data_IF_989913897950
#
_entry.id   IF_989913897950
#
_cell.length_a   1.000
_cell.length_b   1.000
_cell.length_c   1.000
_cell.angle_alpha   90.00
_cell.angle_beta   90.00
_cell.angle_gamma   90.00
#
_symmetry.space_group_name_H-M   'P 1'
#
loop_
_entity.id
_entity.type
_entity.pdbx_description
1 polymer ?
#
# COMPACT_ATOMS: atom_id res chain seq x y z
N UNK A 1 -11.45 -28.79 -47.40
CA UNK A 1 -12.00 -27.93 -46.48
C UNK A 1 -10.57 -27.03 -45.66
N UNK A 2 -9.95 -25.92 -46.19
CA UNK A 2 -8.90 -25.58 -45.52
C UNK A 2 -8.77 -25.10 -44.28
N UNK A 3 -8.12 -25.94 -43.44
CA UNK A 3 -7.65 -25.25 -41.75
C UNK A 3 -6.75 -24.58 -42.12
N UNK A 4 -7.32 -23.17 -41.46
CA UNK A 4 -5.91 -21.84 -40.89
C UNK A 4 -6.10 -21.78 -39.91
N UNK A 5 -4.80 -22.27 -39.32
CA UNK A 5 -4.07 -21.96 -38.36
C UNK A 5 -3.08 -20.51 -37.91
N UNK A 6 -3.42 -19.92 -37.36
CA UNK A 6 -3.36 -18.91 -36.46
C UNK A 6 -2.27 -19.31 -35.60
N UNK A 7 -0.73 -18.89 -36.09
CA UNK A 7 0.08 -18.99 -34.84
C UNK A 7 0.56 -17.79 -34.44
N UNK A 8 0.07 -17.13 -33.41
CA UNK A 8 0.81 -16.11 -32.69
C UNK A 8 2.07 -16.24 -31.85
N UNK A 9 2.41 -15.31 -32.40
CA UNK A 9 3.84 -15.05 -32.27
C UNK A 9 4.10 -14.10 -30.88
N UNK A 10 4.52 -14.88 -29.63
CA UNK A 10 5.35 -14.24 -28.61
C UNK A 10 6.09 -13.27 -28.81
N UNK A 11 5.57 -11.90 -28.47
CA UNK A 11 7.19 -10.60 -28.49
C UNK A 11 7.59 -10.97 -27.29
N UNK A 12 8.78 -11.34 -27.10
CA UNK A 12 9.63 -11.41 -25.93
C UNK A 12 9.79 -9.93 -26.05
N UNK A 13 9.55 -8.78 -24.78
CA UNK A 13 10.24 -8.04 -24.53
C UNK A 13 11.57 -7.97 -23.59
N UNK A 14 12.74 -8.13 -24.48
CA UNK A 14 14.01 -7.82 -23.49
C UNK A 14 14.02 -6.43 -22.74
N UNK A 15 13.89 -6.98 -21.00
CA UNK A 15 14.10 -5.47 -20.60
C UNK A 15 15.49 -5.53 -20.48
N UNK A 16 16.24 -4.27 -20.53
CA UNK A 16 17.69 -3.82 -20.72
C UNK A 16 18.05 -4.07 -19.32
N UNK A 17 18.25 -4.80 -19.07
CA UNK A 17 19.29 -5.14 -17.25
C UNK A 17 20.31 -3.60 -17.35
N UNK A 18 20.52 -2.88 -16.27
CA UNK A 18 21.16 -1.70 -16.48
C UNK A 18 22.77 -2.23 -16.26
N UNK A 19 23.90 -1.20 -16.42
CA UNK A 19 24.98 -1.96 -16.30
C UNK A 19 25.58 -1.73 -15.08
N UNK A 20 26.38 -2.51 -14.75
CA UNK A 20 26.76 -2.81 -13.12
C UNK A 20 27.71 -1.39 -12.56
N UNK A 21 27.90 -0.93 -11.80
CA UNK A 21 28.64 0.42 -11.53
C UNK A 21 29.87 -0.55 -11.18
N UNK A 22 30.97 -0.14 -11.94
CA UNK A 22 32.79 -0.40 -11.76
C UNK A 22 32.65 0.10 -10.56
N UNK A 23 32.88 -0.81 -9.52
CA UNK A 23 33.93 -0.82 -8.22
C UNK A 23 35.45 -0.46 -8.56
N UNK A 24 35.62 0.50 -8.85
CA UNK A 24 37.25 0.55 -8.76
C UNK A 24 38.09 0.30 -7.46
N UNK A 25 38.45 -1.62 -7.87
CA UNK A 25 39.63 -1.98 -6.85
C UNK A 25 40.57 -1.25 -7.41
N UNK A 26 41.14 -0.30 -6.18
CA UNK A 26 42.89 0.00 -6.41
C UNK A 26 43.27 -1.02 -5.79
N UNK A 27 43.96 -1.62 -6.86
CA UNK A 27 45.16 -2.84 -5.94
C UNK A 27 46.79 -2.28 -6.35
N UNK A 28 47.03 -1.99 -4.84
CA UNK A 28 48.36 -1.54 -4.49
C UNK A 28 48.37 -3.09 -4.36
N UNK A 29 50.12 -3.59 -5.07
CA UNK A 29 50.73 -4.58 -5.23
C UNK A 29 51.58 -4.24 -3.86
N UNK A 30 51.75 -5.61 -3.11
CA UNK A 30 52.24 -5.82 -1.88
C UNK A 30 51.59 -5.59 -0.74
N UNK A 31 50.19 -5.68 -0.49
CA UNK A 31 49.60 -5.00 1.05
C UNK A 31 48.15 -5.77 1.12
N UNK A 32 48.53 -7.25 2.22
CA UNK A 32 47.27 -7.87 2.70
C UNK A 32 46.32 -6.71 3.78
N UNK A 33 45.17 -6.82 3.29
CA UNK A 33 44.16 -5.74 3.64
C UNK A 33 44.21 -6.50 5.53
N UNK A 34 44.25 -6.12 6.51
CA UNK A 34 43.87 -6.92 7.87
C UNK A 34 42.57 -6.78 7.93
N UNK A 35 42.16 -7.90 8.28
CA UNK A 35 40.31 -8.12 8.83
C UNK A 35 40.36 -7.00 9.77
N UNK A 36 38.65 -5.87 9.32
CA UNK A 36 38.00 -5.18 9.94
C UNK A 36 37.72 -5.07 11.29
N UNK A 37 38.17 -4.01 12.58
CA UNK A 37 37.31 -3.93 13.54
C UNK A 37 35.94 -3.95 13.71
N UNK A 38 35.50 -4.57 14.46
CA UNK A 38 33.63 -4.49 14.37
C UNK A 38 33.03 -3.35 14.63
N UNK A 39 33.99 -1.80 14.94
CA UNK A 39 33.82 -0.63 15.54
C UNK A 39 34.08 0.07 13.70
N UNK A 40 34.32 -0.04 13.02
CA UNK A 40 34.52 0.27 11.77
C UNK A 40 35.61 1.25 11.77
N UNK A 41 36.48 1.63 12.40
CA UNK A 41 37.85 2.17 12.60
C UNK A 41 38.91 1.20 11.64
N UNK A 42 39.08 1.91 10.18
CA UNK A 42 40.56 1.24 9.98
C UNK A 42 41.22 2.66 9.91
N UNK A 43 41.95 2.86 11.17
CA UNK A 43 43.19 3.39 11.32
C UNK A 43 44.06 2.03 11.28
N UNK A 44 45.17 1.97 10.24
CA UNK A 44 46.23 0.84 10.19
C UNK A 44 46.60 0.46 11.86
N UNK A 45 46.33 -0.55 12.38
CA UNK A 45 46.71 -0.72 13.80
C UNK A 45 48.57 -0.74 13.21
N UNK A 46 48.76 0.08 14.64
CA UNK A 46 50.12 0.11 14.81
C UNK A 46 51.63 0.81 13.92
N UNK A 47 51.47 1.74 13.56
CA UNK A 47 52.63 2.36 13.66
C UNK A 47 53.05 2.85 14.84
N UNK A 48 52.36 3.41 15.94
CA UNK A 48 52.58 3.14 17.55
C UNK A 48 52.80 1.87 18.52
N UNK A 49 52.89 0.83 17.70
CA UNK A 49 53.17 -1.07 18.70
C UNK A 49 54.47 -1.16 17.63
N UNK A 50 54.83 -0.81 16.22
CA UNK A 50 55.66 -1.00 16.02
C UNK A 50 57.23 0.07 15.98
N UNK A 51 56.88 1.34 16.30
CA UNK A 51 58.13 1.98 16.36
C UNK A 51 57.84 2.88 17.64
N UNK A 52 58.96 3.11 18.58
CA UNK A 52 59.09 3.69 19.78
C UNK A 52 59.51 4.92 19.39
N UNK A 53 59.28 6.42 19.98
CA UNK A 53 59.85 7.79 19.52
C UNK A 53 60.70 7.67 20.68
N UNK A 54 62.07 7.73 20.35
CA UNK A 54 63.71 8.16 21.17
C UNK A 54 63.40 9.87 21.55
N UNK A 55 63.87 10.26 22.78
CA UNK A 55 63.90 11.68 23.25
C UNK A 55 64.62 12.89 22.52
N UNK A 56 65.39 12.19 21.29
CA UNK A 56 65.85 13.35 20.11
C UNK A 56 64.88 12.58 18.50
N UNK A 57 63.71 12.63 18.59
CA UNK A 57 62.44 12.22 17.80
C UNK A 57 63.00 11.31 16.35
N UNK A 58 63.98 10.70 17.01
CA UNK A 58 63.71 9.56 16.42
C UNK A 58 62.93 8.13 16.50
N UNK A 59 62.41 7.59 15.22
CA UNK A 59 61.67 6.36 15.18
C UNK A 59 62.97 4.99 15.28
N UNK A 60 62.62 3.91 16.67
CA UNK A 60 63.08 2.92 16.67
C UNK A 60 61.87 1.94 16.60
N UNK A 61 62.20 0.72 16.21
CA UNK A 61 61.52 -0.49 16.18
C UNK A 61 61.42 -1.10 17.66
N UNK A 62 59.62 -1.30 18.25
CA UNK A 62 59.45 -1.34 19.35
C UNK A 62 60.14 -2.97 19.68
N UNK A 63 60.74 -3.03 20.58
CA UNK A 63 61.30 -4.80 21.22
C UNK A 63 59.98 -5.88 21.00
N UNK A 64 59.12 -5.80 20.79
CA UNK A 64 58.22 -6.55 20.66
C UNK A 64 57.54 -6.83 19.27
N UNK A 65 57.93 -5.96 18.13
CA UNK A 65 57.55 -6.33 16.79
C UNK A 65 58.76 -7.72 16.34
N UNK A 66 57.86 -8.51 15.83
CA UNK A 66 58.80 -9.58 14.76
C UNK A 66 59.43 -9.02 14.05
N UNK A 67 60.70 -10.04 14.24
CA UNK A 67 62.16 -9.54 13.34
C UNK A 67 61.35 -9.54 11.70
N UNK A 68 61.52 -8.49 11.17
CA UNK A 68 61.09 -8.08 9.90
C UNK A 68 60.25 -6.80 9.23
N UNK A 69 60.38 -5.85 10.34
CA UNK A 69 60.01 -4.46 9.93
C UNK A 69 61.20 -3.58 9.97
N UNK A 70 60.82 -2.77 9.03
CA UNK A 70 62.40 -1.64 9.00
C UNK A 70 61.47 -0.28 9.04
N UNK A 71 61.83 0.11 9.82
CA UNK A 71 61.01 1.98 10.34
C UNK A 71 62.13 2.68 9.32
N UNK A 72 61.62 2.63 7.86
CA UNK A 72 62.35 3.27 6.80
C UNK A 72 61.92 4.73 7.21
N UNK A 73 63.42 5.82 7.71
CA UNK A 73 63.33 7.29 7.86
C UNK A 73 62.23 7.77 7.05
N UNK A 74 61.23 8.11 7.94
CA UNK A 74 59.74 9.06 7.60
C UNK A 74 60.80 10.19 7.65
N UNK A 75 61.38 10.83 6.58
CA UNK A 75 61.74 12.46 6.94
C UNK A 75 61.18 13.69 7.43
N UNK A 76 61.76 14.13 8.61
CA UNK A 76 60.90 15.06 9.42
C UNK A 76 60.48 16.07 8.57
N UNK A 77 60.49 16.44 7.68
CA UNK A 77 60.57 17.42 6.98
C UNK A 77 60.16 17.32 5.14
N UNK A 78 59.46 16.17 4.91
CA UNK A 78 58.64 16.35 4.02
C UNK A 78 57.48 16.23 3.88
N UNK A 79 56.61 16.72 3.18
CA UNK A 79 54.98 17.04 2.75
C UNK A 79 54.31 15.57 3.01
N UNK A 80 54.90 14.35 3.29
CA UNK A 80 53.82 13.62 3.54
C UNK A 80 53.54 13.07 5.12
N UNK A 81 54.22 13.76 6.17
CA UNK A 81 53.91 13.61 7.26
C UNK A 81 52.31 15.00 7.64
N UNK A 82 52.33 15.37 6.60
CA UNK A 82 50.78 15.98 6.55
C UNK A 82 49.87 15.33 6.13
N UNK A 83 50.48 13.67 5.24
CA UNK A 83 49.31 13.10 4.76
C UNK A 83 49.19 12.30 5.69
N UNK A 84 50.08 11.61 6.49
CA UNK A 84 49.70 10.78 7.71
C UNK A 84 49.15 10.61 8.53
N UNK A 85 49.21 12.05 8.99
CA UNK A 85 48.06 12.68 10.48
C UNK A 85 46.71 12.70 10.10
N UNK A 86 46.30 12.93 8.58
CA UNK A 86 45.41 12.99 8.23
C UNK A 86 44.64 10.86 7.82
N UNK A 87 44.66 10.82 9.22
CA UNK A 87 43.34 9.68 9.16
C UNK A 87 42.13 10.81 9.07
N UNK A 88 42.06 10.91 7.87
CA UNK A 88 40.40 11.32 7.83
C UNK A 88 39.33 10.47 8.21
N UNK A 89 38.89 10.75 9.31
CA UNK A 89 38.06 10.24 10.27
C UNK A 89 37.27 10.53 9.02
N UNK A 90 36.65 9.49 7.95
CA UNK A 90 35.88 9.03 7.15
C UNK A 90 34.69 9.08 8.12
N UNK A 91 33.78 10.03 8.26
CA UNK A 91 32.79 9.49 9.03
C UNK A 91 31.62 9.54 7.90
N UNK A 92 31.61 7.96 7.95
CA UNK A 92 30.26 7.55 6.77
C UNK A 92 28.73 8.10 7.21
N UNK A 93 28.45 8.55 5.97
CA UNK A 93 26.98 9.09 6.39
C UNK A 93 26.26 8.23 7.13
N UNK A 94 25.55 8.54 8.15
CA UNK A 94 24.05 8.32 9.16
C UNK A 94 23.21 8.42 7.91
N UNK A 95 22.64 7.17 7.97
CA UNK A 95 21.66 6.82 7.21
C UNK A 95 20.11 6.45 7.75
N UNK A 96 19.24 6.75 7.41
CA UNK A 96 18.06 5.91 7.72
C UNK A 96 17.03 5.60 6.35
N UNK A 97 16.39 4.14 6.83
CA UNK A 97 15.58 3.75 5.81
C UNK A 97 14.43 2.90 6.81
N UNK A 98 13.50 3.09 5.90
CA UNK A 98 12.22 2.51 5.88
C UNK A 98 11.75 1.43 5.00
N UNK A 99 11.45 0.15 5.71
CA UNK A 99 10.85 -1.45 5.58
C UNK A 99 9.50 -1.63 6.55
N UNK A 100 9.13 -2.75 5.66
CA UNK A 100 7.99 -3.02 6.08
C UNK A 100 7.03 -3.76 5.31
N UNK A 101 5.52 -3.75 4.96
CA UNK A 101 4.68 -4.26 3.51
C UNK A 101 4.56 -2.73 3.45
N UNK A 102 3.72 -2.75 1.56
CA UNK A 102 3.46 -1.56 1.39
C UNK A 102 1.87 -1.43 1.47
N UNK A 103 1.06 -2.27 1.74
CA UNK A 103 -0.26 -2.83 1.58
C UNK A 103 -0.59 -3.16 2.80
N UNK A 104 -2.10 -2.77 2.86
CA UNK A 104 -3.17 -3.13 3.86
C UNK A 104 -4.79 -2.40 3.66
N UNK A 105 -5.29 -3.50 4.56
CA UNK A 105 -6.96 -3.19 4.42
C UNK A 105 -7.28 -2.00 5.16
N UNK A 106 -8.76 -1.20 4.51
CA UNK A 106 -9.01 -0.53 5.14
C UNK A 106 -9.63 -0.59 6.67
N UNK A 107 -9.79 -0.45 7.69
CA UNK A 107 -10.52 -0.81 9.04
C UNK A 107 -11.96 -1.22 8.30
N UNK A 108 -12.40 -1.73 9.11
CA UNK A 108 -13.35 -3.11 9.49
C UNK A 108 -14.13 -2.87 8.10
N UNK A 109 -12.87 -3.81 7.29
CA UNK A 109 -13.05 -4.65 5.61
C UNK A 109 -12.87 -5.99 6.18
N UNK A 110 -12.61 -6.67 7.05
CA UNK A 110 -12.45 -7.93 7.15
C UNK A 110 -10.98 -8.27 6.78
N UNK A 111 -10.36 -9.06 7.67
CA UNK A 111 -8.70 -9.13 8.07
C UNK A 111 -7.65 -8.07 8.34
N UNK A 112 -6.62 -7.84 8.19
CA UNK A 112 -5.50 -6.79 8.77
C UNK A 112 -5.74 -5.76 8.49
N UNK A 113 -5.92 -4.73 9.05
CA UNK A 113 -5.51 -2.90 9.37
C UNK A 113 -4.50 -2.68 9.34
N UNK A 114 -3.88 -3.52 10.36
CA UNK A 114 -2.13 -3.60 10.83
C UNK A 114 -1.11 -3.64 10.14
N UNK A 115 -0.72 -2.83 10.06
CA UNK A 115 1.06 -3.23 9.89
C UNK A 115 2.17 -2.84 10.41
N UNK A 116 3.45 -3.56 10.49
CA UNK A 116 3.92 -3.00 11.36
C UNK A 116 5.51 -2.57 10.58
N UNK A 117 5.97 -1.44 10.91
CA UNK A 117 7.28 -0.75 9.62
C UNK A 117 8.76 -0.51 10.82
N UNK A 118 9.65 -0.81 9.94
CA UNK A 118 10.98 -0.57 10.97
C UNK A 118 11.86 0.21 10.11
N UNK A 119 12.21 1.77 10.81
CA UNK A 119 12.95 2.65 10.70
C UNK A 119 14.28 2.09 11.11
N UNK A 120 15.17 2.26 10.56
CA UNK A 120 16.49 1.37 10.53
C UNK A 120 17.92 2.55 10.33
N UNK A 121 18.56 2.82 11.25
CA UNK A 121 19.39 3.69 11.22
C UNK A 121 20.99 3.06 11.28
N UNK A 122 21.59 3.12 10.08
CA UNK A 122 22.95 3.19 10.03
C UNK A 122 24.07 3.94 9.44
N UNK A 123 25.45 3.93 10.04
CA UNK A 123 26.52 4.24 9.93
C UNK A 123 27.45 3.69 8.93
N UNK A 124 27.01 3.91 7.10
CA UNK A 124 27.14 2.95 6.32
C UNK A 124 26.73 1.39 6.64
N UNK A 125 27.75 0.45 7.35
CA UNK A 125 26.51 -0.96 7.23
C UNK A 125 26.28 -1.34 8.56
N UNK A 126 27.35 -0.43 9.72
CA UNK A 126 26.81 -1.02 10.71
C UNK A 126 25.28 -0.08 11.18
N UNK A 127 25.07 -0.91 12.46
CA UNK A 127 23.83 -0.12 13.18
C UNK A 127 24.17 0.48 13.95
N UNK A 128 23.36 1.79 14.26
CA UNK A 128 23.32 2.91 14.77
C UNK A 128 22.13 2.95 15.87
N UNK A 129 22.61 2.55 17.33
CA UNK A 129 21.52 2.90 18.27
C UNK A 129 21.95 4.24 18.48
N UNK A 130 20.68 4.51 19.45
CA UNK A 130 20.40 6.00 20.43
C UNK A 130 20.38 7.14 19.30
N UNK A 131 19.54 6.69 17.93
CA UNK A 131 19.27 8.05 17.38
C UNK A 131 17.80 8.21 17.57
N UNK A 132 17.39 9.57 17.59
CA UNK A 132 16.10 10.24 17.91
C UNK A 132 15.36 10.08 16.09
N UNK A 133 14.24 9.64 16.34
CA UNK A 133 13.54 9.89 14.69
C UNK A 133 11.96 10.27 15.40
N UNK A 134 11.50 11.14 14.41
CA UNK A 134 10.18 11.19 14.47
C UNK A 134 9.98 10.54 13.14
N UNK A 135 8.57 10.63 13.65
CA UNK A 135 7.48 10.13 12.58
C UNK A 135 6.13 10.46 12.43
N UNK A 136 5.54 10.70 10.98
CA UNK A 136 4.68 11.51 10.74
C UNK A 136 3.56 10.75 9.60
N UNK A 137 2.56 10.83 9.22
CA UNK A 137 1.58 10.33 7.79
C UNK A 137 0.41 11.27 7.25
N UNK A 138 0.86 11.18 6.50
CA UNK A 138 -0.22 11.86 5.31
C UNK A 138 -1.13 10.75 4.43
N UNK A 139 -1.71 11.65 4.00
CA UNK A 139 -2.53 10.88 2.86
C UNK A 139 -2.67 11.31 1.49
N UNK A 140 -2.59 10.69 0.73
CA UNK A 140 -2.76 11.06 -0.94
C UNK A 140 -4.13 11.76 -1.09
N UNK A 141 -4.26 12.83 -1.68
CA UNK A 141 -5.17 13.67 -2.00
C UNK A 141 -6.19 12.96 -3.09
N UNK A 142 -7.41 12.40 -3.32
CA UNK A 142 -8.26 12.11 -3.99
C UNK A 142 -7.46 10.52 -4.85
N UNK A 143 -7.43 9.73 -3.76
CA UNK A 143 -6.32 8.21 -3.72
C UNK A 143 -7.86 7.49 -3.16
N UNK A 144 -7.38 5.81 -3.53
CA UNK A 144 -7.93 5.20 -3.22
C UNK A 144 -10.01 5.13 -3.72
N UNK A 145 -9.87 6.33 -4.90
CA UNK A 145 -11.51 6.09 -5.83
C UNK A 145 -12.23 6.94 -5.55
N UNK A 146 -11.11 8.00 -4.27
CA UNK A 146 -12.20 9.35 -3.49
C UNK A 146 -11.88 10.69 -4.76
N UNK A 147 -12.88 11.07 -4.98
CA UNK A 147 -12.72 12.24 -5.79
C UNK A 147 -12.63 13.66 -5.56
N UNK A 148 -12.38 13.83 -3.88
CA UNK A 148 -12.53 14.77 -3.10
C UNK A 148 -11.28 14.57 -1.68
N UNK A 149 -11.07 15.57 -1.42
CA UNK A 149 -9.68 15.72 -0.30
C UNK A 149 -10.07 16.84 0.64
N UNK A 150 -9.85 16.87 1.91
CA UNK A 150 -9.86 18.13 2.58
C UNK A 150 -8.89 17.48 3.73
N UNK A 151 -8.86 18.66 5.01
CA UNK A 151 -7.73 18.55 5.91
C UNK A 151 -9.05 17.39 7.20
N UNK A 152 -10.13 17.01 6.86
CA UNK A 152 -10.49 16.00 7.88
C UNK A 152 -10.80 14.92 6.96
N UNK A 153 -9.83 14.38 6.02
CA UNK A 153 -9.55 13.65 5.85
C UNK A 153 -9.25 12.20 6.23
N UNK A 154 -9.59 11.23 7.20
CA UNK A 154 -8.98 10.65 7.72
C UNK A 154 -7.69 9.55 7.30
N UNK A 155 -6.44 10.17 8.31
CA UNK A 155 -5.46 9.77 8.05
C UNK A 155 -5.27 8.49 9.10
N UNK A 156 -4.36 7.43 8.81
CA UNK A 156 -3.80 6.47 9.22
C UNK A 156 -3.58 6.55 10.69
N UNK A 157 -3.22 5.79 11.73
CA UNK A 157 -3.07 5.88 13.22
C UNK A 157 -1.50 5.49 13.11
N UNK A 158 -0.42 5.68 13.73
CA UNK A 158 0.73 5.61 14.04
C UNK A 158 0.60 5.50 15.66
N UNK A 159 0.97 4.22 16.44
CA UNK A 159 0.77 4.10 17.51
C UNK A 159 2.46 5.12 18.46
N UNK A 160 3.18 5.74 17.45
CA UNK A 160 4.41 6.08 18.12
C UNK A 160 4.37 7.67 17.07
N UNK A 161 4.61 8.69 17.16
CA UNK A 161 4.60 9.80 16.63
C UNK A 161 6.69 10.18 16.75
N UNK A 162 7.13 9.44 17.79
CA UNK A 162 8.83 9.60 18.24
C UNK A 162 8.77 7.91 18.30
N UNK A 163 10.77 8.12 18.53
CA UNK A 163 11.37 6.56 18.52
C UNK A 163 12.86 6.73 18.92
N UNK A 164 13.47 6.04 19.58
CA UNK A 164 15.25 6.09 19.59
C UNK A 164 15.42 4.38 19.05
N UNK A 165 16.01 4.71 18.18
CA UNK A 165 16.78 3.14 17.70
C UNK A 165 17.56 2.60 19.14
N UNK A 166 17.00 1.00 18.71
CA UNK A 166 17.37 0.17 19.58
C UNK A 166 18.69 -0.48 19.21
N UNK A 167 19.71 -0.92 20.16
CA UNK A 167 21.17 -1.82 19.68
C UNK A 167 21.19 -2.31 18.82
N UNK A 168 19.77 -2.51 17.95
CA UNK A 168 20.00 -3.12 16.30
C UNK A 168 20.28 -1.72 15.45
N UNK A 169 19.68 -1.13 16.16
CA UNK A 169 19.62 0.53 15.13
C UNK A 169 18.46 1.18 14.60
N UNK A 170 17.23 0.27 15.33
CA UNK A 170 15.67 0.07 14.95
C UNK A 170 14.48 0.46 15.51
N UNK A 171 13.64 1.01 15.24
CA UNK A 171 12.66 1.79 15.62
C UNK A 171 11.53 0.74 14.42
N UNK A 172 10.62 -0.06 15.35
CA UNK A 172 9.30 -0.47 15.17
C UNK A 172 7.97 0.55 15.55
N UNK A 173 7.12 0.90 14.12
CA UNK A 173 6.42 1.41 14.60
C UNK A 173 5.32 0.52 13.93
N UNK A 174 4.19 0.96 14.40
CA UNK A 174 2.61 0.25 13.79
C UNK A 174 1.62 1.42 13.27
N UNK A 175 1.36 1.17 11.91
CA UNK A 175 0.36 2.03 11.03
C UNK A 175 -1.02 1.23 10.95
N UNK A 176 -2.06 1.75 11.57
CA UNK A 176 -3.43 1.27 11.41
C UNK A 176 -4.22 2.17 10.52
N UNK A 177 -4.54 1.08 9.44
CA UNK A 177 -4.99 1.85 8.33
C UNK A 177 -6.57 2.52 8.78
N UNK A 178 -7.32 3.55 8.26
CA UNK A 178 -8.54 4.17 8.18
C UNK A 178 -9.66 3.65 7.91
N UNK A 179 -10.81 3.39 7.88
CA UNK A 179 -11.84 2.99 7.18
C UNK A 179 -11.84 3.28 5.60
N UNK A 180 -11.06 4.40 4.73
CA UNK A 180 -11.32 5.05 4.38
C UNK A 180 -10.06 4.84 3.39
N UNK A 181 -10.54 3.87 2.12
CA UNK A 181 -9.62 3.59 1.38
C UNK A 181 -8.15 4.71 0.88
N UNK A 182 -6.84 4.89 0.83
CA UNK A 182 -5.85 5.77 -0.09
C UNK A 182 -4.46 5.41 0.04
N UNK A 183 -4.04 5.78 -0.76
CA UNK A 183 -2.14 6.14 -0.86
C UNK A 183 -2.10 6.84 0.81
N UNK A 184 -1.49 6.07 1.82
CA UNK A 184 -0.94 6.89 3.07
C UNK A 184 0.62 6.87 3.19
N UNK A 185 1.20 7.64 3.18
CA UNK A 185 2.84 8.42 2.97
C UNK A 185 3.15 8.40 4.51
N UNK A 186 3.71 7.57 4.77
CA UNK A 186 4.93 7.35 6.51
C UNK A 186 6.03 7.85 6.27
N UNK A 187 6.54 9.27 6.66
CA UNK A 187 7.57 9.80 6.74
C UNK A 187 8.19 9.82 8.01
N UNK A 188 9.71 9.74 7.59
CA UNK A 188 10.99 9.27 9.21
C UNK A 188 11.44 10.65 8.71
N UNK A 189 11.18 11.47 10.11
CA UNK A 189 12.67 12.54 10.19
C UNK A 189 13.66 12.56 11.08
N UNK A 190 14.60 12.34 10.90
CA UNK A 190 16.07 11.81 11.43
C UNK A 190 17.50 13.06 11.27
N UNK A 191 17.27 13.84 12.44
CA UNK A 191 18.19 15.33 12.16
C UNK A 191 19.53 14.87 12.42
N UNK A 192 20.21 13.90 12.34
CA UNK A 192 21.67 13.56 12.20
C UNK A 192 21.91 12.51 11.37
N UNK A 193 20.63 12.28 10.11
CA UNK A 193 20.77 11.20 9.32
C UNK A 193 21.16 12.19 7.49
N UNK A 194 22.08 11.90 7.14
CA UNK A 194 22.01 12.75 5.65
C UNK A 194 21.22 12.34 4.52
N UNK A 195 20.74 11.47 4.67
CA UNK A 195 19.20 11.06 3.66
C UNK A 195 17.71 11.51 4.28
N UNK A 196 17.74 12.30 5.17
CA UNK A 196 16.31 12.42 5.98
C UNK A 196 15.84 13.98 5.37
N UNK A 197 14.38 13.62 5.08
CA UNK A 197 13.22 12.69 5.17
C UNK A 197 13.67 12.06 4.49
N UNK A 198 13.25 10.52 5.30
CA UNK A 198 12.92 9.25 4.43
C UNK A 198 11.50 8.75 3.74
N UNK A 199 10.47 8.38 2.94
CA UNK A 199 9.28 8.13 2.89
C UNK A 199 9.08 6.77 2.52
N UNK A 200 7.72 6.33 2.79
CA UNK A 200 7.45 4.68 2.29
C UNK A 200 5.43 5.12 2.18
N UNK A 201 5.14 4.61 0.85
CA UNK A 201 3.76 4.56 0.58
C UNK A 201 3.37 3.09 1.05
N UNK A 202 2.15 3.14 1.66
CA UNK A 202 1.31 2.32 2.02
C UNK A 202 0.01 1.91 1.29
N UNK A 203 -0.69 1.34 0.69
CA UNK A 203 -1.77 1.32 -0.25
C UNK A 203 -2.69 0.61 0.57
N UNK A 204 -3.68 1.34 1.21
CA UNK A 204 -5.14 1.05 2.49
C UNK A 204 -6.08 0.51 0.76
N UNK A 205 -6.19 -0.93 0.94
CA UNK A 205 -7.04 -1.09 0.01
C UNK A 205 -7.66 -2.61 -0.41
N UNK A 206 -8.82 -3.09 -0.23
CA UNK A 206 -9.32 -4.10 -0.68
C UNK A 206 -8.81 -5.03 -1.83
N UNK A 207 -8.42 -5.78 -1.46
CA UNK A 207 -8.02 -6.83 -2.81
C UNK A 207 -8.84 -7.64 -3.30
N UNK A 208 -8.49 -8.16 -5.01
CA UNK A 208 -9.20 -8.42 -5.79
C UNK A 208 -10.84 -8.11 -6.11
N UNK A 209 -10.65 -6.95 -5.74
CA UNK A 209 -12.05 -6.20 -6.57
C UNK A 209 -12.17 -6.15 -7.96
N UNK A 210 -13.28 -6.33 -8.77
CA UNK A 210 -13.28 -6.56 -9.97
C UNK A 210 -14.37 -5.75 -10.34
N UNK A 211 -14.61 -5.10 -11.55
CA UNK A 211 -15.22 -4.16 -12.01
C UNK A 211 -16.69 -4.92 -12.29
N UNK A 212 -17.39 -4.39 -12.42
CA UNK A 212 -19.07 -5.17 -13.22
C UNK A 212 -19.02 -4.73 -14.64
N UNK A 213 -19.21 -5.55 -15.38
CA UNK A 213 -18.74 -4.96 -16.80
C UNK A 213 -19.60 -3.76 -17.38
N UNK A 214 -19.65 -2.87 -17.79
CA UNK A 214 -20.49 -1.39 -18.31
C UNK A 214 -20.88 -1.92 -19.63
N UNK A 215 -20.66 -3.23 -20.37
CA UNK A 215 -21.36 -3.84 -21.55
C UNK A 215 -22.04 -5.31 -21.00
N UNK A 216 -23.36 -5.08 -19.97
CA UNK A 216 -23.91 -6.62 -19.72
C UNK A 216 -24.33 -7.04 -21.51
N UNK A 217 -24.65 -8.29 -21.23
CA UNK A 217 -25.34 -8.74 -22.04
C UNK A 217 -27.18 -7.93 -22.52
N UNK A 218 -26.81 -8.34 -23.75
CA UNK A 218 -28.53 -7.84 -24.31
C UNK A 218 -29.41 -9.35 -24.01
N UNK A 219 -30.68 -8.62 -23.75
CA UNK A 219 -32.05 -9.49 -24.07
C UNK A 219 -32.26 -9.61 -25.34
N UNK A 220 -33.63 -10.55 -25.80
CA UNK A 220 -34.13 -10.70 -26.91
C UNK A 220 -34.47 -10.17 -27.50
N UNK A 221 -34.97 -9.02 -27.02
CA UNK A 221 -35.81 -7.49 -27.59
C UNK A 221 -34.87 -6.48 -27.53
N UNK A 222 -33.53 -6.64 -27.34
CA UNK A 222 -32.55 -5.54 -27.47
C UNK A 222 -32.16 -5.01 -26.27
N UNK A 223 -33.26 -4.85 -25.21
CA UNK A 223 -32.85 -4.22 -23.69
C UNK A 223 -31.64 -4.73 -23.24
N UNK A 224 -31.08 -4.58 -22.44
CA UNK A 224 -29.63 -4.95 -21.75
C UNK A 224 -30.42 -5.62 -20.46
N UNK A 225 -29.51 -6.82 -19.70
CA UNK A 225 -29.65 -7.33 -18.81
C UNK A 225 -29.53 -6.81 -16.94
N UNK A 226 -28.57 -5.72 -17.17
CA UNK A 226 -28.90 -4.84 -16.63
C UNK A 226 -28.33 -3.40 -16.73
N UNK A 227 -28.23 -2.46 -15.85
CA UNK A 227 -27.47 -1.41 -16.10
C UNK A 227 -26.85 -0.73 -15.44
N UNK A 228 -25.90 -0.07 -14.78
CA UNK A 228 -25.38 0.83 -14.15
C UNK A 228 -25.63 2.53 -13.65
N UNK A 229 -26.65 2.51 -12.46
CA UNK A 229 -26.97 3.58 -12.88
C UNK A 229 -27.15 4.81 -11.61
N UNK A 230 -25.94 4.42 -11.33
CA UNK A 230 -25.03 5.57 -9.95
C UNK A 230 -24.43 6.66 -11.08
N UNK A 231 -24.92 7.98 -10.85
CA UNK A 231 -24.85 8.84 -12.07
C UNK A 231 -25.87 9.31 -12.87
N UNK A 232 -27.08 9.81 -12.75
CA UNK A 232 -27.50 10.78 -13.85
C UNK A 232 -27.04 11.74 -13.79
N UNK A 233 -26.83 12.58 -15.03
CA UNK A 233 -26.06 13.60 -15.48
C UNK A 233 -26.63 15.00 -14.81
N UNK A 234 -27.43 14.69 -13.96
CA UNK A 234 -28.28 16.05 -13.11
C UNK A 234 -27.45 15.80 -12.26
N UNK A 235 -26.61 15.54 -11.28
CA UNK A 235 -26.35 15.16 -9.87
C UNK A 235 -24.30 15.17 -10.16
N UNK A 236 -24.16 15.40 -11.41
CA UNK A 236 -22.73 15.61 -11.59
C UNK A 236 -22.07 17.08 -11.43
N UNK A 237 -22.73 17.96 -11.17
CA UNK A 237 -22.47 19.44 -11.36
C UNK A 237 -21.76 19.67 -9.71
N UNK A 238 -21.51 18.86 -8.46
CA UNK A 238 -21.25 18.95 -7.36
C UNK A 238 -19.67 18.51 -6.73
N UNK A 239 -19.62 17.37 -7.76
CA UNK A 239 -18.51 16.78 -7.25
C UNK A 239 -18.65 15.89 -6.36
N UNK A 240 -19.88 15.20 -5.59
CA UNK A 240 -20.49 14.64 -4.97
C UNK A 240 -20.72 13.24 -4.93
N UNK A 241 -20.27 12.43 -6.41
CA UNK A 241 -20.21 11.28 -6.51
C UNK A 241 -18.81 10.24 -7.34
N UNK A 242 -18.82 9.46 -6.40
CA UNK A 242 -17.90 8.63 -7.21
C UNK A 242 -17.92 7.87 -8.51
N UNK A 243 -17.19 8.21 -9.23
CA UNK A 243 -17.53 7.74 -10.32
C UNK A 243 -16.80 6.42 -11.06
N UNK A 244 -16.32 5.51 -9.65
CA UNK A 244 -15.55 4.04 -10.31
C UNK A 244 -16.01 3.63 -9.12
N UNK A 245 -17.76 3.33 -8.31
CA UNK A 245 -18.86 2.53 -7.26
C UNK A 245 -19.01 0.84 -7.72
N UNK A 246 -18.45 0.82 -8.86
CA UNK A 246 -19.10 -0.56 -9.41
C UNK A 246 -18.03 -1.73 -9.15
N UNK A 247 -17.53 -2.00 -8.11
CA UNK A 247 -16.64 -3.26 -7.96
C UNK A 247 -17.32 -3.94 -6.53
N UNK A 248 -16.43 -5.21 -6.88
CA UNK A 248 -17.38 -5.98 -6.59
C UNK A 248 -15.93 -7.51 -6.20
N UNK A 249 -16.69 -8.49 -5.35
CA UNK A 249 -15.18 -9.55 -5.29
C UNK A 249 -15.99 -10.74 -6.35
N UNK A 250 -14.89 -11.37 -7.19
CA UNK A 250 -15.20 -12.66 -8.38
C UNK A 250 -16.61 -13.34 -7.64
N UNK A 251 -17.05 -13.75 -6.05
CA UNK A 251 -17.90 -14.20 -5.94
C UNK A 251 -19.20 -13.61 -6.02
N UNK A 252 -18.72 -12.21 -5.50
CA UNK A 252 -20.51 -11.45 -5.47
C UNK A 252 -20.74 -11.24 -6.96
N UNK A 253 -19.51 -10.89 -7.85
CA UNK A 253 -20.18 -10.69 -9.37
C UNK A 253 -20.86 -12.52 -9.95
N UNK A 254 -20.61 -13.16 -9.32
CA UNK A 254 -21.24 -14.38 -9.79
C UNK A 254 -22.57 -14.44 -9.23
N UNK A 255 -22.40 -13.99 -7.89
CA UNK A 255 -23.75 -13.92 -6.49
C UNK A 255 -24.92 -12.97 -7.77
N UNK A 256 -24.05 -11.54 -8.00
CA UNK A 256 -25.03 -10.69 -8.72
C UNK A 256 -25.49 -11.07 -10.41
N UNK A 257 -24.58 -11.76 -10.73
CA UNK A 257 -25.58 -12.57 -12.07
C UNK A 257 -26.55 -13.27 -12.10
N UNK A 258 -26.59 -13.74 -10.95
CA UNK A 258 -27.62 -14.86 -10.28
C UNK A 258 -28.95 -14.17 -10.16
N UNK A 259 -29.00 -13.22 -9.11
CA UNK A 259 -29.56 -12.50 -8.85
C UNK A 259 -30.42 -11.99 -9.58
N UNK A 260 -29.24 -11.29 -10.88
CA UNK A 260 -30.22 -10.73 -12.34
C UNK A 260 -31.13 -11.90 -12.98
N UNK A 261 -30.62 -12.59 -13.14
CA UNK A 261 -31.42 -13.79 -13.61
C UNK A 261 -32.72 -14.20 -13.17
N UNK A 262 -32.28 -13.96 -11.54
CA UNK A 262 -33.96 -13.94 -11.03
C UNK A 262 -34.89 -12.60 -11.24
N UNK A 263 -34.45 -11.50 -10.88
CA UNK A 263 -35.38 -10.62 -11.35
C UNK A 263 -35.52 -10.86 -12.65
N UNK A 264 -34.93 -11.35 -14.11
CA UNK A 264 -35.33 -11.54 -15.13
C UNK A 264 -36.14 -12.40 -15.22
N UNK A 265 -36.24 -13.33 -14.67
CA UNK A 265 -37.24 -14.42 -14.22
C UNK A 265 -38.83 -13.84 -13.79
N UNK A 266 -39.07 -12.96 -13.63
CA UNK A 266 -39.65 -12.43 -12.69
C UNK A 266 -40.64 -11.22 -13.69
N UNK A 267 -39.82 -10.82 -14.67
CA UNK A 267 -40.16 -10.04 -15.69
C UNK A 267 -39.76 -8.43 -15.84
N UNK A 268 -38.35 -8.23 -14.86
CA UNK A 268 -37.98 -7.33 -14.35
C UNK A 268 -37.57 -6.59 -15.43
N UNK A 269 -37.10 -6.99 -16.52
CA UNK A 269 -36.33 -6.15 -18.03
C UNK A 269 -35.29 -6.25 -17.32
N UNK A 270 -34.52 -4.67 -17.61
CA UNK A 270 -33.28 -3.83 -16.96
C UNK A 270 -33.02 -3.88 -15.82
N UNK A 271 -31.95 -4.98 -15.10
CA UNK A 271 -31.75 -4.22 -13.77
C UNK A 271 -31.30 -3.37 -13.62
N UNK A 272 -31.52 -1.95 -12.37
CA UNK A 272 -30.54 -1.14 -11.98
C UNK A 272 -29.83 -1.31 -11.29
N UNK A 273 -28.19 -1.49 -11.73
CA UNK A 273 -27.23 -1.32 -10.19
C UNK A 273 -26.93 -0.16 -10.51
N UNK A 274 -27.01 -0.24 -8.80
CA UNK A 274 -26.57 1.64 -8.20
C UNK A 274 -25.08 0.98 -7.37
N UNK A 275 -24.81 1.66 -6.07
CA UNK A 275 -24.11 1.39 -5.41
C UNK A 275 -23.35 -0.06 -5.04
N UNK A 276 -22.17 -0.35 -5.68
CA UNK A 276 -21.45 -1.01 -5.38
C UNK A 276 -19.78 -0.72 -3.90
N UNK A 277 -18.91 -1.07 -4.54
CA UNK A 277 -17.79 -0.98 -4.12
C UNK A 277 -16.75 -0.03 -4.75
N UNK A 278 -16.12 0.87 -4.07
CA UNK A 278 -14.92 1.61 -4.70
C UNK A 278 -14.04 0.53 -5.11
N UNK A 279 -13.14 1.32 -6.35
CA UNK A 279 -12.23 0.56 -6.81
C UNK A 279 -11.35 -0.26 -5.79
N UNK A 280 -11.08 0.20 -4.71
CA UNK A 280 -10.03 0.26 -3.65
C UNK A 280 -10.67 -0.34 -2.22
N UNK A 281 -12.06 -0.22 -2.01
CA UNK A 281 -12.75 -0.67 -1.42
C UNK A 281 -12.91 0.26 -0.29
N UNK A 282 -13.33 -0.21 1.37
CA UNK A 282 -13.22 1.07 2.37
C UNK A 282 -14.56 2.05 2.35
N UNK A 283 -14.44 2.44 3.09
CA UNK A 283 -15.81 3.33 3.78
C UNK A 283 -16.44 4.50 2.31
N UNK A 284 -17.46 4.72 1.57
CA UNK A 284 -18.17 5.59 1.05
C UNK A 284 -18.02 7.04 1.67
N UNK A 285 -17.98 7.99 0.86
CA UNK A 285 -18.14 9.38 1.64
C UNK A 285 -18.99 10.17 0.49
N UNK A 286 -20.33 9.85 0.17
CA UNK A 286 -21.41 10.77 -0.18
C UNK A 286 -21.37 11.99 -0.24
N UNK A 287 -21.22 12.60 0.95
CA UNK A 287 -21.55 14.08 1.77
C UNK A 287 -20.57 14.50 1.46
N UNK A 288 -18.98 13.68 1.26
CA UNK A 288 -17.53 14.72 1.23
C UNK A 288 -17.10 15.18 2.52
N UNK A 289 -17.85 14.48 3.23
CA UNK A 289 -17.49 14.95 5.30
C UNK A 289 -16.97 13.83 5.85
N UNK A 290 -16.24 12.60 4.76
CA UNK A 290 -15.81 11.67 5.60
C UNK A 290 -16.55 10.90 6.43
N UNK A 291 -17.85 10.98 6.60
CA UNK A 291 -19.13 10.38 7.36
C UNK A 291 -19.67 9.37 6.41
N UNK A 292 -20.91 8.39 7.06
CA UNK A 292 -21.50 7.50 6.54
C UNK A 292 -22.58 8.92 5.67
N UNK A 293 -23.66 7.89 4.73
CA UNK A 293 -24.32 6.69 4.56
C UNK A 293 -23.10 6.00 3.97
N UNK A 294 -23.43 4.56 4.06
CA UNK A 294 -22.96 3.34 3.26
C UNK A 294 -21.70 2.57 4.13
N UNK A 295 -22.13 2.07 5.24
CA UNK A 295 -20.69 1.42 6.05
C UNK A 295 -20.65 0.06 5.31
N UNK A 296 -21.66 -0.58 4.65
CA UNK A 296 -21.45 -1.85 3.92
C UNK A 296 -20.46 -2.24 2.86
N UNK A 297 -21.02 -0.93 1.62
CA UNK A 297 -20.21 -1.00 0.62
C UNK A 297 -18.92 -1.17 0.50
N UNK A 298 -17.92 -1.50 1.80
CA UNK A 298 -16.81 -1.44 1.94
C UNK A 298 -15.74 -2.68 0.89
N UNK A 299 -16.49 -3.48 1.08
CA UNK A 299 -15.57 -4.90 0.95
C UNK A 299 -16.02 -5.49 -1.00
N UNK A 300 -17.02 -4.85 -1.63
CA UNK A 300 -17.54 -5.42 -2.88
C UNK A 300 -18.10 -6.57 -2.69
N UNK A 301 -18.52 -6.67 -1.75
CA UNK A 301 -19.57 -7.76 -0.99
C UNK A 301 -21.04 -7.69 -0.96
N UNK A 302 -21.61 -6.09 -1.06
CA UNK A 302 -22.77 -5.40 -1.61
C UNK A 302 -23.13 -4.81 -3.03
N UNK A 303 -24.54 -4.83 -2.89
CA UNK A 303 -24.79 -3.43 -4.21
C UNK A 303 -25.78 -3.17 -3.84
N UNK A 304 -26.11 -1.62 -4.73
CA UNK A 304 -27.60 -1.44 -4.33
C UNK A 304 -28.68 -1.48 -5.46
N UNK A 305 -29.45 -1.84 -5.50
CA UNK A 305 -30.61 -1.97 -6.76
C UNK A 305 -31.57 -1.26 -7.02
N UNK A 306 -31.92 -0.51 -7.47
CA UNK A 306 -32.90 0.87 -7.79
C UNK A 306 -34.23 0.36 -8.47
N UNK A 307 -35.34 0.75 -8.00
CA UNK A 307 -36.53 0.39 -8.62
C UNK A 307 -36.81 1.82 -9.95
N UNK A 308 -36.14 2.79 -9.74
CA UNK A 308 -36.66 3.74 -10.54
C UNK A 308 -35.95 4.24 -11.39
N UNK A 309 -34.71 3.64 -11.70
CA UNK A 309 -33.58 4.15 -12.67
C UNK A 309 -33.24 3.50 -14.14
N UNK A 310 -34.08 2.59 -14.45
CA UNK A 310 -33.85 1.79 -15.75
C UNK A 310 -34.87 1.96 -16.61
N UNK A 311 -35.55 3.34 -17.11
CA UNK A 311 -36.67 3.98 -17.45
C UNK A 311 -37.79 3.23 -17.18
N UNK A 312 -37.67 2.20 -16.65
CA UNK A 312 -39.29 1.51 -16.40
C UNK A 312 -39.14 1.15 -14.58
N UNK A 313 -40.01 2.15 -14.20
CA UNK A 313 -39.83 1.80 -13.06
C UNK A 313 -40.71 0.77 -12.43
N UNK A 314 -40.31 0.20 -11.51
CA UNK A 314 -40.91 -1.08 -10.80
C UNK A 314 -41.84 -0.66 -10.13
N UNK A 315 -43.09 -1.18 -10.14
CA UNK A 315 -44.71 -0.79 -9.48
C UNK A 315 -44.41 -1.64 -7.99
N UNK A 316 -44.22 -0.84 -7.05
CA UNK A 316 -44.11 -1.74 -5.51
C UNK A 316 -44.93 -2.49 -5.13
N UNK A 317 -45.99 -3.49 -6.11
CA UNK A 317 -46.47 -4.76 -5.73
C UNK A 317 -45.62 -5.84 -6.50
N UNK A 318 -45.06 -5.13 -7.59
CA UNK A 318 -44.01 -5.96 -8.54
C UNK A 318 -42.61 -6.10 -7.46
N UNK A 319 -42.07 -5.25 -6.45
CA UNK A 319 -40.98 -5.19 -5.58
C UNK A 319 -41.38 -6.13 -4.51
N UNK A 320 -42.89 -6.10 -3.88
CA UNK A 320 -43.16 -6.96 -2.47
C UNK A 320 -43.18 -8.67 -2.95
N UNK A 321 -43.94 -8.52 -4.03
CA UNK A 321 -44.20 -9.91 -4.74
C UNK A 321 -42.66 -10.69 -4.89
N UNK A 322 -41.76 -9.99 -5.37
CA UNK A 322 -40.45 -10.35 -5.79
C UNK A 322 -39.84 -10.57 -4.35
N UNK A 323 -39.98 -9.52 -3.38
CA UNK A 323 -39.23 -10.02 -2.48
C UNK A 323 -39.80 -10.80 -1.38
N UNK A 324 -41.39 -11.06 -1.67
CA UNK A 324 -42.34 -12.57 -0.78
C UNK A 324 -41.92 -13.70 -1.30
N UNK A 325 -41.64 -13.56 -2.85
CA UNK A 325 -41.99 -15.09 -3.50
C UNK A 325 -40.40 -15.29 -3.30
N UNK A 326 -38.97 -14.57 -3.60
CA UNK A 326 -37.77 -14.92 -2.85
C UNK A 326 -37.31 -15.10 -1.51
N UNK A 327 -37.90 -14.70 -0.85
CA UNK A 327 -37.39 -14.34 1.08
C UNK A 327 -38.28 -15.36 1.32
N UNK A 328 -39.84 -15.26 1.32
CA UNK A 328 -40.48 -16.50 2.01
C UNK A 328 -40.64 -17.73 1.41
N UNK A 329 -40.82 -17.90 0.12
CA UNK A 329 -41.07 -18.99 -0.64
C UNK A 329 -39.89 -19.94 -1.37
N UNK A 330 -38.56 -18.88 -1.03
CA UNK A 330 -36.96 -19.86 -1.90
C UNK A 330 -36.17 -19.77 -0.72
N UNK A 331 -36.37 -19.87 0.50
CA UNK A 331 -36.17 -19.97 1.89
C UNK A 331 -34.44 -20.63 1.90
N UNK A 332 -33.84 -21.11 1.08
CA UNK A 332 -32.64 -22.29 1.23
C UNK A 332 -31.67 -22.10 -0.12
N UNK A 333 -32.01 -21.24 -0.99
CA UNK A 333 -31.38 -21.52 -2.21
C UNK A 333 -30.18 -20.72 -2.82
N UNK A 334 -30.13 -19.53 -1.93
CA UNK A 334 -29.26 -18.63 -2.85
C UNK A 334 -28.46 -17.77 -1.55
N UNK A 335 -26.90 -18.01 -2.11
CA UNK A 335 -25.84 -17.27 -0.93
C UNK A 335 -25.89 -15.83 -0.81
N UNK A 336 -27.26 -14.97 -1.12
CA UNK A 336 -27.37 -13.57 -0.59
C UNK A 336 -28.18 -13.14 0.12
N UNK A 337 -28.19 -12.16 0.40
CA UNK A 337 -29.61 -11.66 1.52
C UNK A 337 -30.12 -9.83 1.00
N UNK A 338 -31.37 -10.12 1.18
CA UNK A 338 -32.12 -8.72 0.38
C UNK A 338 -32.43 -8.11 2.11
N UNK A 339 -32.14 -6.96 2.17
CA UNK A 339 -32.87 -5.97 2.69
C UNK A 339 -33.38 -5.19 1.84
N UNK A 340 -34.67 -4.63 1.96
CA UNK A 340 -35.72 -3.99 1.52
C UNK A 340 -35.79 -2.14 2.23
N UNK A 341 -35.22 -1.41 1.44
CA UNK A 341 -35.46 0.10 1.82
C UNK A 341 -36.63 0.78 1.84
N UNK A 342 -37.50 1.44 1.85
CA UNK A 342 -38.80 1.78 1.87
C UNK A 342 -38.76 3.65 2.01
N UNK A 343 -37.78 4.11 2.92
CA UNK A 343 -37.81 5.56 2.88
C UNK A 343 -36.57 6.45 1.93
N UNK A 344 -37.63 7.66 1.56
CA UNK A 344 -36.60 8.30 0.92
C UNK A 344 -36.28 8.28 -0.81
N UNK A 345 -35.73 7.11 -0.75
CA UNK A 345 -35.09 6.28 -2.16
C UNK A 345 -35.31 4.87 -2.09
N UNK A 346 -36.63 4.38 -2.68
CA UNK A 346 -36.64 2.76 -2.23
C UNK A 346 -35.92 2.38 -3.18
N UNK A 347 -35.17 1.29 -2.66
CA UNK A 347 -34.00 0.45 -3.14
C UNK A 347 -34.25 -1.14 -2.25
N UNK A 348 -33.52 -2.25 -3.30
CA UNK A 348 -33.02 -3.05 -2.43
C UNK A 348 -31.27 -3.20 -2.02
N UNK A 349 -31.31 -2.99 -0.67
CA UNK A 349 -29.82 -3.42 -0.32
C UNK A 349 -29.11 -4.55 -0.51
N UNK A 350 -28.26 -4.81 -1.29
CA UNK A 350 -28.47 -6.20 -1.32
C UNK A 350 -26.86 -6.98 -0.61
N UNK A 351 -26.85 -8.15 0.42
CA UNK A 351 -25.82 -9.06 0.49
C UNK A 351 -25.46 -10.37 0.08
N UNK A 352 -24.71 -9.36 -1.58
CA UNK A 352 -24.44 -10.80 -2.15
C UNK A 352 -23.02 -11.75 -1.69
N UNK A 353 -22.93 -11.72 -0.15
CA UNK A 353 -22.07 -13.34 0.03
C UNK A 353 -22.38 -13.07 2.13
N UNK A 354 -21.76 -13.84 2.57
CA UNK A 354 -21.68 -14.36 3.67
C UNK A 354 -23.62 -13.99 4.83
N UNK A 355 -24.35 -13.59 4.56
CA UNK A 355 -25.76 -13.58 5.37
C UNK A 355 -26.81 -14.58 4.18
N UNK A 356 -27.34 -15.15 5.59
CA UNK A 356 -28.63 -16.14 5.42
C UNK A 356 -30.16 -15.38 5.41
N UNK A 357 -30.30 -14.46 4.65
CA UNK A 357 -31.39 -13.92 5.44
C UNK A 357 -32.17 -12.87 4.66
N UNK A 358 -33.80 -12.81 5.55
CA UNK A 358 -33.78 -10.98 3.97
C UNK A 358 -34.45 -10.61 5.00
N UNK A 359 -34.39 -9.52 4.88
CA UNK A 359 -35.07 -8.24 5.96
C UNK A 359 -35.42 -7.03 5.40
N UNK A 360 -36.80 -6.62 6.26
CA UNK A 360 -37.34 -5.03 5.95
C UNK A 360 -36.80 -4.25 6.88
N UNK A 361 -36.49 -3.44 6.31
CA UNK A 361 -36.36 -2.12 7.24
C UNK A 361 -37.29 -1.53 7.82
N UNK A 362 -37.55 -1.30 9.05
CA UNK A 362 -38.91 -0.71 9.95
C UNK A 362 -39.07 0.56 9.65
N UNK A 363 -40.35 1.03 8.89
CA UNK A 363 -40.56 2.22 8.63
C UNK A 363 -40.75 3.66 9.66
#
# INVERSE_FOLDING_TARGET
MSKIIHRRALSLVLVAMAAPTVQAQITVQGWTVGSWGSDGRSCYPSIQEACTIGGNGQLSPSPTAGTGYTCREMGTEGPYWAAINKCYYQQFPTLVALSGPSETRPAATGGSAEITLIAKVTNSTAAKSGVALGFSVDVTPNSGGHEHHDVARPKGLLNATQGVTDANGEVKIVFEAPEVAGIHTIQVACAVCSNSPVSKEIQVRVPDLLPISPNPPQNADGTFVYALTSVDKTHQGNGRYHHNQYYLTQQSLQNLLGLIGSFAAEGWGTVALNDASLFWGGRYDITSNWRGPHAGHREGREIDISFARANNPISASKQNDFYDKFCKNKKVNFPFSLLHHYVNAPHFHVYLEKQTGCWKSEH
#
